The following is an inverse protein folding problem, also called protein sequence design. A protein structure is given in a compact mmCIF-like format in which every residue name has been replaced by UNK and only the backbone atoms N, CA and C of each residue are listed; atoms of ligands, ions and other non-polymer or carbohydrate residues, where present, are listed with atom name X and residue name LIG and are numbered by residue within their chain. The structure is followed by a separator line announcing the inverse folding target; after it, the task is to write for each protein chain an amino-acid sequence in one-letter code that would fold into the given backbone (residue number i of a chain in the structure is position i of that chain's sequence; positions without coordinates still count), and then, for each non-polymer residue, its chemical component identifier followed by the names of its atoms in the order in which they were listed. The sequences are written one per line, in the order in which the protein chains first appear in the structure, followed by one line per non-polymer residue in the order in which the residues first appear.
data_IF_304366315988
#
_entry.id   IF_304366315988
#
_cell.length_a   1.000
_cell.length_b   1.000
_cell.length_c   1.000
_cell.angle_alpha   90.00
_cell.angle_beta   90.00
_cell.angle_gamma   90.00
#
_symmetry.space_group_name_H-M   'P 1'
#
loop_
_entity.id
_entity.type
_entity.pdbx_description
1 polymer ?
#
# COMPACT_ATOMS: atom_id res chain seq x y z
N UNK A 1 -40.76 17.18 58.81
CA UNK A 1 -40.49 18.92 58.86
C UNK A 1 -39.77 18.88 57.54
N UNK A 2 -40.05 20.20 56.89
CA UNK A 2 -39.73 20.58 55.56
C UNK A 2 -38.61 21.80 55.60
N UNK A 3 -37.30 21.68 55.13
CA UNK A 3 -36.46 23.22 54.92
C UNK A 3 -35.90 22.72 53.45
N UNK A 4 -36.15 23.45 52.70
CA UNK A 4 -35.89 23.70 51.20
C UNK A 4 -35.11 24.87 51.17
N UNK A 5 -33.61 24.90 50.63
CA UNK A 5 -33.10 25.95 50.00
C UNK A 5 -32.48 25.08 48.47
N UNK A 6 -32.61 25.72 47.50
CA UNK A 6 -32.51 26.33 46.60
C UNK A 6 -31.03 26.19 46.22
N UNK A 7 -30.48 25.90 44.74
CA UNK A 7 -29.82 26.33 43.46
C UNK A 7 -28.75 27.09 43.40
N UNK A 8 -27.57 26.78 42.89
CA UNK A 8 -26.94 27.24 42.40
C UNK A 8 -26.59 26.60 40.71
N UNK A 9 -27.19 26.74 39.74
CA UNK A 9 -26.10 26.97 38.48
C UNK A 9 -25.63 28.02 38.44
N UNK A 10 -24.11 27.02 37.81
CA UNK A 10 -23.13 27.15 37.16
C UNK A 10 -22.50 26.77 36.39
N UNK A 11 -23.13 26.33 35.22
CA UNK A 11 -22.07 27.09 34.04
C UNK A 11 -20.85 26.55 33.47
N UNK A 12 -20.92 25.88 32.51
CA UNK A 12 -19.37 25.85 31.64
C UNK A 12 -18.09 24.88 32.21
N UNK A 13 -17.91 24.34 31.41
CA UNK A 13 -16.73 23.92 30.67
C UNK A 13 -15.68 23.07 31.86
N UNK A 14 -14.92 22.05 30.98
CA UNK A 14 -14.05 21.94 30.63
C UNK A 14 -14.44 20.36 30.14
N UNK A 15 -14.54 20.49 28.90
CA UNK A 15 -14.20 18.87 27.32
C UNK A 15 -12.42 18.98 28.28
N UNK A 16 -12.78 17.74 29.25
CA UNK A 16 -11.48 16.92 29.02
C UNK A 16 -11.62 16.53 27.67
N UNK A 17 -10.81 16.44 26.26
CA UNK A 17 -10.79 16.23 25.13
C UNK A 17 -9.83 15.21 25.53
N UNK A 18 -9.70 14.03 26.03
CA UNK A 18 -8.60 13.28 26.28
C UNK A 18 -8.24 12.84 24.43
N UNK A 19 -7.20 13.20 24.20
CA UNK A 19 -6.44 12.84 23.42
C UNK A 19 -6.11 11.67 23.58
N UNK A 20 -7.01 10.62 23.84
CA UNK A 20 -6.36 9.14 23.57
C UNK A 20 -6.32 9.06 21.94
N UNK A 21 -4.44 9.06 21.89
CA UNK A 21 -3.75 8.43 21.13
C UNK A 21 -4.20 7.31 19.87
N UNK A 22 -4.80 6.93 19.52
CA UNK A 22 -5.67 6.04 18.93
C UNK A 22 -4.91 4.81 18.76
N UNK A 23 -4.64 4.11 19.16
CA UNK A 23 -3.37 2.84 18.84
C UNK A 23 -3.91 2.30 18.20
N UNK A 24 -3.37 1.64 17.05
CA UNK A 24 -4.22 1.32 15.54
C UNK A 24 -2.99 0.22 15.62
N UNK A 25 -2.08 -0.36 16.19
CA UNK A 25 -1.32 -1.10 15.72
C UNK A 25 -2.07 -2.59 16.37
N UNK A 26 -2.96 -2.32 17.07
CA UNK A 26 -3.42 -4.26 17.62
C UNK A 26 -4.47 -4.24 17.80
N UNK A 27 -5.51 -3.48 16.66
CA UNK A 27 -7.18 -3.65 16.12
C UNK A 27 -6.84 -5.34 15.86
N UNK A 28 -8.34 -5.68 16.52
CA UNK A 28 -8.62 -6.99 16.19
C UNK A 28 -9.02 -6.71 14.69
N UNK A 29 -9.75 -7.65 14.49
CA UNK A 29 -10.33 -7.86 13.03
C UNK A 29 -11.54 -7.33 12.89
N UNK A 30 -12.49 -7.71 14.22
CA UNK A 30 -14.07 -7.40 14.31
C UNK A 30 -13.75 -5.68 14.59
N UNK A 31 -12.43 -5.14 15.28
CA UNK A 31 -12.59 -3.23 15.26
C UNK A 31 -12.20 -2.84 13.74
N UNK A 32 -11.70 -3.44 12.86
CA UNK A 32 -11.80 -2.96 11.81
C UNK A 32 -13.10 -2.80 11.27
N UNK A 33 -13.64 -1.55 10.61
CA UNK A 33 -14.72 -1.12 9.63
C UNK A 33 -14.67 -1.63 8.69
N UNK A 34 -15.39 -2.67 8.05
CA UNK A 34 -15.56 -3.06 6.73
C UNK A 34 -15.16 -1.89 5.50
N UNK A 35 -15.68 -0.35 6.32
CA UNK A 35 -15.38 0.44 4.91
C UNK A 35 -14.05 0.85 4.99
N UNK A 36 -13.07 0.20 5.53
CA UNK A 36 -11.77 0.92 5.97
C UNK A 36 -10.72 -0.28 5.19
N UNK A 37 -11.48 -1.60 5.28
CA UNK A 37 -10.83 -2.37 4.30
C UNK A 37 -10.44 -2.06 2.71
N UNK A 38 -9.42 -2.30 2.12
CA UNK A 38 -9.30 -2.02 1.10
C UNK A 38 -8.52 -3.50 0.26
N UNK A 39 -8.72 -4.47 0.89
CA UNK A 39 -8.22 -5.41 0.50
C UNK A 39 -7.74 -6.60 1.65
N UNK A 40 -8.54 -7.77 1.62
CA UNK A 40 -8.00 -9.08 2.62
C UNK A 40 -7.97 -10.36 1.85
N UNK A 41 -7.79 -11.55 2.65
CA UNK A 41 -7.51 -12.86 2.07
C UNK A 41 -6.60 -13.60 2.39
N UNK A 42 -5.84 -14.43 2.13
CA UNK A 42 -5.23 -15.67 3.04
C UNK A 42 -4.30 -15.43 1.94
N UNK A 43 -2.60 -14.87 3.06
CA UNK A 43 -1.27 -15.01 2.14
C UNK A 43 -0.35 -15.88 2.96
N UNK A 44 0.62 -16.59 2.18
CA UNK A 44 2.00 -17.17 2.72
C UNK A 44 2.46 -16.28 3.61
N UNK A 45 3.16 -16.35 4.32
CA UNK A 45 4.35 -15.46 5.07
C UNK A 45 5.04 -16.33 6.01
N UNK A 46 6.47 -16.04 5.71
CA UNK A 46 7.58 -16.52 6.14
C UNK A 46 7.46 -16.68 7.93
N UNK A 47 7.76 -17.84 8.65
CA UNK A 47 7.65 -18.00 9.75
C UNK A 47 8.72 -17.26 10.58
N UNK A 48 9.88 -17.41 10.10
CA UNK A 48 11.56 -16.41 10.37
C UNK A 48 11.13 -14.98 10.58
N UNK A 49 10.35 -14.75 10.07
CA UNK A 49 10.24 -12.94 9.91
C UNK A 49 9.13 -12.41 11.07
N UNK A 50 8.22 -13.58 11.53
CA UNK A 50 7.37 -13.10 12.45
C UNK A 50 8.10 -13.85 13.80
N UNK A 51 9.28 -14.12 14.17
CA UNK A 51 10.32 -14.95 15.24
C UNK A 51 9.43 -15.47 16.19
N UNK A 52 8.69 -16.39 15.35
CA UNK A 52 7.97 -17.68 16.04
C UNK A 52 8.24 -18.86 16.58
N UNK A 53 9.93 -19.25 15.58
CA UNK A 53 10.23 -20.08 15.34
C UNK A 53 11.21 -20.15 14.23
N UNK A 54 12.17 -20.95 14.46
CA UNK A 54 13.68 -20.37 13.42
C UNK A 54 13.75 -21.82 12.21
N UNK A 55 12.53 -21.59 11.67
CA UNK A 55 12.00 -22.44 10.43
C UNK A 55 11.32 -22.22 9.33
N UNK A 56 12.06 -21.72 7.84
CA UNK A 56 12.29 -21.88 7.21
C UNK A 56 11.54 -21.88 6.14
N UNK A 57 9.98 -22.17 6.59
CA UNK A 57 8.48 -22.20 5.99
C UNK A 57 7.52 -21.10 6.15
N UNK A 58 6.69 -21.33 5.44
CA UNK A 58 5.61 -20.36 5.06
C UNK A 58 4.03 -20.91 5.44
N UNK A 59 3.91 -19.62 6.01
CA UNK A 59 2.64 -20.81 7.01
C UNK A 59 1.49 -19.79 6.26
N UNK A 60 0.13 -20.09 6.07
CA UNK A 60 -1.08 -19.15 5.46
C UNK A 60 -1.41 -18.39 7.05
N UNK A 61 -1.63 -17.14 6.43
CA UNK A 61 -2.24 -16.34 7.41
C UNK A 61 -3.30 -15.50 6.73
N UNK A 62 -4.41 -15.06 7.56
CA UNK A 62 -5.36 -14.15 7.21
C UNK A 62 -4.79 -12.60 7.10
N UNK A 63 -4.88 -12.11 6.17
CA UNK A 63 -3.93 -10.46 5.77
C UNK A 63 -5.00 -9.44 5.53
N UNK A 64 -5.11 -8.31 6.01
CA UNK A 64 -6.23 -7.20 6.10
C UNK A 64 -5.23 -5.86 5.66
N UNK A 65 -5.81 -5.19 4.09
CA UNK A 65 -5.21 -4.02 4.09
C UNK A 65 -6.06 -2.94 4.24
N UNK A 66 -5.78 -2.36 5.14
CA UNK A 66 -6.41 -0.95 5.77
C UNK A 66 -6.29 0.25 5.64
N UNK A 67 -7.70 1.38 5.27
CA UNK A 67 -6.99 2.97 5.33
C UNK A 67 -7.67 3.17 6.87
N UNK A 68 -7.07 3.14 7.63
CA UNK A 68 -7.32 3.50 8.92
C UNK A 68 -7.64 5.40 8.88
N UNK A 69 -8.99 5.67 9.10
CA UNK A 69 -8.89 7.41 9.40
C UNK A 69 -8.26 7.72 10.39
N UNK A 70 -7.67 8.43 10.74
CA UNK A 70 -7.14 9.42 11.74
C UNK A 70 -8.13 10.49 12.74
N UNK A 71 -9.02 11.08 13.22
CA UNK A 71 -9.35 12.04 13.63
C UNK A 71 -8.40 13.30 13.47
N UNK A 72 -8.56 14.42 12.74
CA UNK A 72 -7.72 15.23 12.62
C UNK A 72 -6.52 15.28 11.79
N UNK A 73 -6.23 14.02 11.57
CA UNK A 73 -4.68 13.68 10.51
C UNK A 73 -5.05 12.88 9.35
N UNK A 74 -4.04 12.63 8.70
CA UNK A 74 -3.77 11.45 7.51
C UNK A 74 -4.29 10.20 7.90
N UNK A 75 -5.24 9.85 6.77
CA UNK A 75 -5.44 8.54 6.87
C UNK A 75 -4.13 7.75 6.98
N UNK A 76 -3.91 6.70 8.07
CA UNK A 76 -3.02 5.79 7.39
C UNK A 76 -3.45 4.38 7.14
N UNK A 77 -2.19 3.82 6.28
CA UNK A 77 -2.33 2.86 5.64
C UNK A 77 -1.63 1.66 5.82
N UNK A 78 -2.56 0.66 6.71
CA UNK A 78 -1.91 -0.65 7.66
C UNK A 78 -1.99 -1.93 6.89
N UNK A 79 -1.36 -2.85 6.85
CA UNK A 79 -1.68 -4.20 6.37
C UNK A 79 -1.23 -4.81 7.79
N UNK A 80 -1.81 -5.74 8.53
CA UNK A 80 -2.46 -6.36 9.32
C UNK A 80 -2.27 -8.25 9.13
N UNK A 81 -1.42 -8.96 9.49
CA UNK A 81 -1.35 -10.50 9.58
C UNK A 81 -1.72 -10.98 10.83
N UNK A 82 -3.04 -11.70 10.66
CA UNK A 82 -3.61 -12.12 11.63
C UNK A 82 -3.14 -13.90 11.56
N UNK A 83 -3.30 -14.44 12.82
CA UNK A 83 -3.66 -16.20 12.90
C UNK A 83 -5.08 -16.29 12.44
N UNK A 84 -4.95 -17.54 12.65
CA UNK A 84 -6.83 -18.44 12.57
C UNK A 84 -7.41 -17.78 13.21
N UNK A 85 -6.87 -17.05 14.15
CA UNK A 85 -8.41 -16.61 15.55
C UNK A 85 -8.56 -15.54 15.49
N UNK A 86 -7.85 -14.52 14.63
CA UNK A 86 -8.04 -13.12 13.85
C UNK A 86 -8.27 -12.07 15.43
N UNK A 87 -7.84 -12.60 16.44
CA UNK A 87 -8.39 -11.94 17.66
C UNK A 87 -7.33 -10.75 18.03
N UNK A 88 -5.90 -10.87 17.56
CA UNK A 88 -4.76 -9.57 17.80
C UNK A 88 -4.25 -9.99 16.25
N UNK A 89 -3.97 -9.28 15.35
CA UNK A 89 -2.37 -8.88 14.99
C UNK A 89 -1.17 -9.74 15.09
N UNK A 90 -0.60 -10.39 14.52
CA UNK A 90 0.30 -11.67 14.66
C UNK A 90 1.86 -10.48 14.36
N UNK A 91 1.22 -9.74 13.16
CA UNK A 91 2.24 -8.64 12.79
C UNK A 91 1.61 -7.83 12.17
N UNK A 92 2.11 -6.33 12.27
CA UNK A 92 1.57 -4.85 11.72
C UNK A 92 3.06 -4.91 11.14
N UNK A 93 2.06 -4.02 9.65
CA UNK A 93 3.11 -3.10 8.74
C UNK A 93 2.24 -1.81 8.47
N UNK A 94 3.31 -0.78 8.70
CA UNK A 94 2.82 1.01 8.35
C UNK A 94 3.21 0.67 6.95
N UNK A 95 2.24 0.89 5.95
CA UNK A 95 2.49 1.33 4.14
C UNK A 95 3.44 2.11 4.40
N UNK A 96 3.63 3.24 4.81
CA UNK A 96 4.88 4.27 4.76
C UNK A 96 6.34 4.04 5.21
N UNK A 97 6.29 3.25 6.08
CA UNK A 97 7.65 2.77 6.19
C UNK A 97 8.46 2.04 4.86
N UNK A 98 7.41 1.44 4.06
CA UNK A 98 7.89 0.95 3.14
C UNK A 98 8.41 1.76 1.60
N UNK A 99 9.47 1.75 1.36
CA UNK A 99 9.54 1.97 -0.60
C UNK A 99 9.07 1.78 -1.70
N UNK A 100 8.11 0.40 -1.48
CA UNK A 100 7.93 -0.12 -2.80
C UNK A 100 7.53 -1.58 -2.94
N UNK A 101 6.70 -2.23 -3.35
CA UNK A 101 6.19 -3.67 -3.59
C UNK A 101 7.04 -4.27 -5.17
N UNK A 102 7.28 -5.47 -4.95
CA UNK A 102 8.05 -6.50 -5.99
C UNK A 102 7.17 -7.59 -6.13
N UNK A 103 7.57 -8.00 -7.13
CA UNK A 103 7.14 -9.59 -7.82
C UNK A 103 7.62 -10.50 -7.87
N UNK A 104 9.18 -9.85 -8.01
CA UNK A 104 10.29 -10.32 -8.22
C UNK A 104 10.80 -10.48 -6.86
N UNK A 105 11.58 -11.52 -6.38
CA UNK A 105 12.15 -11.86 -4.70
C UNK A 105 13.57 -11.26 -4.93
N UNK A 106 14.35 -10.86 -4.37
CA UNK A 106 15.56 -9.98 -3.96
C UNK A 106 16.50 -11.29 -4.13
N UNK A 107 15.96 -12.84 -3.23
CA UNK A 107 16.75 -13.86 -2.94
C UNK A 107 15.90 -15.31 -3.70
N UNK A 108 16.70 -15.76 -4.51
CA UNK A 108 16.02 -16.94 -4.63
C UNK A 108 15.30 -17.68 -3.63
N UNK A 109 14.39 -17.52 -3.82
CA UNK A 109 13.46 -18.59 -2.39
C UNK A 109 12.74 -19.79 -3.12
N UNK A 110 13.18 -21.11 -2.86
CA UNK A 110 12.14 -22.52 -3.57
C UNK A 110 10.63 -21.91 -2.58
N UNK A 111 10.03 -21.65 -3.51
CA UNK A 111 8.23 -21.99 -2.68
C UNK A 111 7.70 -22.52 -3.72
N UNK A 112 6.22 -23.17 -3.49
CA UNK A 112 5.39 -23.51 -4.46
C UNK A 112 4.18 -22.43 -4.69
N UNK A 113 4.33 -21.16 -4.36
CA UNK A 113 3.56 -20.26 -4.25
C UNK A 113 4.01 -18.93 -4.92
N UNK A 114 3.21 -18.39 -5.81
CA UNK A 114 3.71 -16.86 -6.51
C UNK A 114 4.25 -15.78 -5.62
N UNK A 115 5.34 -15.64 -5.42
CA UNK A 115 6.04 -14.62 -4.28
C UNK A 115 5.95 -13.14 -4.54
N UNK A 116 5.89 -12.42 -3.71
CA UNK A 116 6.01 -10.84 -4.13
C UNK A 116 6.61 -10.69 -1.95
N UNK A 117 7.47 -8.98 -2.44
CA UNK A 117 8.10 -8.70 -1.36
C UNK A 117 7.36 -7.48 -1.70
N UNK A 118 7.72 -6.81 -0.10
CA UNK A 118 7.44 -5.32 0.74
C UNK A 118 9.00 -4.79 1.21
N UNK A 119 9.73 -3.94 0.76
CA UNK A 119 10.52 -3.46 0.80
C UNK A 119 10.19 -2.33 1.44
N UNK A 120 10.98 -2.63 2.94
CA UNK A 120 11.32 -1.25 3.56
C UNK A 120 12.42 -0.08 3.09
N UNK A 121 12.12 1.26 3.57
CA UNK A 121 12.91 2.64 3.06
C UNK A 121 14.41 1.72 3.68
N UNK A 122 14.51 1.33 4.46
CA UNK A 122 16.22 1.30 4.91
C UNK A 122 16.61 -0.03 4.24
N UNK A 123 15.92 -0.64 2.94
CA UNK A 123 16.39 -1.79 2.72
C UNK A 123 16.70 -2.78 3.22
N UNK A 124 16.59 -3.11 4.06
CA UNK A 124 17.51 -4.10 5.04
C UNK A 124 15.96 -5.10 5.65
N UNK A 125 14.68 -4.08 5.48
CA UNK A 125 13.44 -4.32 6.28
C UNK A 125 12.53 -5.35 4.65
N UNK A 126 12.71 -6.76 4.42
CA UNK A 126 12.13 -7.05 3.06
C UNK A 126 11.27 -7.91 4.00
N UNK A 127 10.26 -7.92 3.66
CA UNK A 127 8.94 -8.56 3.88
C UNK A 127 8.54 -9.51 2.96
N UNK A 128 8.46 -11.04 3.07
CA UNK A 128 8.27 -11.88 1.96
C UNK A 128 6.89 -12.72 1.82
N UNK A 129 5.84 -12.42 0.99
CA UNK A 129 4.36 -12.71 0.85
C UNK A 129 4.29 -13.96 -0.55
N UNK A 130 3.68 -14.80 0.03
CA UNK A 130 3.59 -16.33 -1.41
C UNK A 130 1.73 -15.90 -1.49
N UNK A 131 1.52 -15.45 -2.58
CA UNK A 131 -0.26 -16.02 -3.21
C UNK A 131 -0.16 -17.30 -3.53
N UNK A 132 -1.69 -17.97 -3.77
CA UNK A 132 -1.70 -19.64 -4.36
C UNK A 132 -1.76 -19.44 -5.66
N UNK A 133 -1.86 -18.00 -6.39
CA UNK A 133 -1.75 -17.77 -8.07
C UNK A 133 -1.25 -16.55 -8.36
N UNK A 134 -0.93 -16.19 -9.44
CA UNK A 134 -0.24 -15.05 -9.74
C UNK A 134 -1.84 -13.73 -9.87
N UNK A 135 -3.20 -14.47 -10.12
CA UNK A 135 -3.94 -13.15 -10.11
C UNK A 135 -3.90 -13.04 -8.10
N UNK A 136 -4.30 -13.60 -7.75
CA UNK A 136 -4.33 -12.93 -5.95
C UNK A 136 -2.80 -12.62 -5.71
N UNK A 137 -1.42 -12.79 -6.18
CA UNK A 137 0.07 -11.59 -5.98
C UNK A 137 -0.74 -10.36 -6.39
N UNK A 138 -1.01 -10.02 -7.71
CA UNK A 138 -1.59 -8.60 -8.95
C UNK A 138 -2.39 -8.06 -8.17
N UNK A 139 -3.66 -8.93 -7.33
CA UNK A 139 -4.29 -8.12 -6.83
C UNK A 139 -3.74 -7.50 -5.69
N UNK A 140 -2.74 -7.92 -5.01
CA UNK A 140 -2.40 -7.38 -3.57
C UNK A 140 -1.17 -6.23 -3.75
N UNK A 141 -0.26 -7.09 -4.90
CA UNK A 141 0.95 -5.73 -5.75
C UNK A 141 -0.12 -4.16 -6.04
N UNK A 142 -1.18 -4.78 -6.85
CA UNK A 142 -1.74 -2.98 -7.72
C UNK A 142 -2.41 -2.68 -5.91
N UNK A 143 -2.67 -3.32 -5.48
CA UNK A 143 -4.08 -2.16 -4.08
C UNK A 143 -2.67 -1.56 -3.57
N UNK A 144 -1.13 -2.51 -3.06
CA UNK A 144 -0.40 -1.85 -2.29
C UNK A 144 0.63 -0.65 -3.01
N UNK A 145 1.00 -0.93 -4.42
CA UNK A 145 1.63 -0.02 -4.83
C UNK A 145 0.81 1.31 -5.28
N UNK A 146 -0.47 0.75 -5.44
CA UNK A 146 -1.20 2.41 -5.32
C UNK A 146 -1.45 3.22 -4.04
N UNK A 147 -1.14 2.80 -3.05
CA UNK A 147 -0.67 2.93 -1.84
C UNK A 147 0.19 3.94 -1.81
N UNK A 148 1.80 2.95 -2.10
CA UNK A 148 2.70 3.61 -1.79
C UNK A 148 3.40 4.61 -2.86
N UNK A 149 3.00 4.47 -4.03
CA UNK A 149 2.43 5.74 -4.94
C UNK A 149 1.78 6.78 -4.60
N UNK A 150 0.74 7.05 -3.95
CA UNK A 150 -0.07 8.12 -3.01
C UNK A 150 0.92 8.82 -2.13
N UNK A 151 1.41 7.84 -1.02
CA UNK A 151 2.10 8.29 0.06
C UNK A 151 3.55 9.15 -0.46
N UNK A 152 4.20 8.25 -1.35
CA UNK A 152 5.40 8.67 -1.97
C UNK A 152 5.44 10.16 -2.71
N UNK A 153 4.23 10.31 -3.80
CA UNK A 153 3.77 11.57 -4.10
C UNK A 153 3.29 12.78 -3.06
N UNK A 154 2.70 12.67 -1.79
CA UNK A 154 2.41 13.76 -0.81
C UNK A 154 3.86 14.46 -0.37
N UNK A 155 5.06 13.91 -1.28
CA UNK A 155 6.30 14.46 -0.51
C UNK A 155 6.58 15.46 -1.33
N UNK A 156 6.18 15.44 -2.84
CA UNK A 156 6.06 16.19 -4.19
C UNK A 156 4.64 17.05 -5.19
N UNK A 157 3.98 17.36 -4.20
CA UNK A 157 3.17 18.12 -4.91
C UNK A 157 2.61 19.04 -3.82
N UNK A 158 3.03 20.48 -3.08
CA UNK A 158 2.35 21.39 -3.05
C UNK A 158 3.11 23.14 -3.51
N UNK A 159 4.68 22.48 -3.88
CA UNK A 159 4.92 23.98 -4.25
C UNK A 159 5.54 24.05 -6.29
N UNK A 160 4.92 23.41 -6.81
CA UNK A 160 4.89 23.48 -7.85
C UNK A 160 3.86 22.94 -8.88
N UNK A 161 2.63 23.62 -9.27
CA UNK A 161 1.84 23.76 -10.16
C UNK A 161 1.04 25.75 -10.56
N UNK A 162 2.24 26.34 -9.84
CA UNK A 162 2.13 27.76 -10.85
C UNK A 162 2.35 27.58 -11.91
N UNK A 163 1.65 26.43 -13.44
CA UNK A 163 1.98 26.99 -14.90
C UNK A 163 0.68 27.06 -15.30
N UNK A 164 -0.07 28.88 -15.97
CA UNK A 164 -0.86 28.82 -16.21
C UNK A 164 -1.66 28.07 -16.98
N UNK A 165 -3.06 28.27 -17.63
CA UNK A 165 -3.86 27.21 -18.66
C UNK A 165 -3.76 28.24 -19.90
N UNK A 166 -3.09 28.14 -20.44
CA UNK A 166 -3.05 28.87 -22.00
C UNK A 166 -2.57 28.13 -23.09
N UNK A 167 -2.74 27.39 -24.21
CA UNK A 167 -2.80 26.95 -25.05
C UNK A 167 -3.22 25.93 -26.03
N UNK A 168 -4.80 26.19 -26.43
CA UNK A 168 -5.34 25.58 -27.32
C UNK A 168 -4.69 26.01 -28.67
N UNK A 169 -5.04 25.12 -29.44
CA UNK A 169 -5.43 25.53 -30.98
C UNK A 169 -3.59 25.08 -31.66
N UNK A 170 -3.90 23.98 -32.83
CA UNK A 170 -4.59 23.82 -33.83
C UNK A 170 -4.22 22.79 -34.31
N UNK A 171 -4.57 21.71 -34.43
CA UNK A 171 -4.57 20.86 -36.01
C UNK A 171 -4.59 21.89 -37.30
N UNK A 172 -3.27 21.46 -38.11
CA UNK A 172 -3.47 21.45 -39.63
C UNK A 172 -2.72 20.77 -40.50
N UNK A 173 -3.70 20.13 -40.84
CA UNK A 173 -2.90 19.27 -41.99
C UNK A 173 -2.50 20.31 -43.45
N UNK A 174 -1.46 20.05 -43.97
CA UNK A 174 -1.32 20.65 -45.53
C UNK A 174 0.30 20.19 -45.77
N UNK A 175 0.25 19.00 -46.87
CA UNK A 175 0.73 18.79 -47.97
C UNK A 175 1.82 19.14 -48.22
N UNK A 176 3.02 18.01 -48.96
CA UNK A 176 4.23 18.06 -49.73
C UNK A 176 5.32 18.77 -49.61
N UNK A 177 6.35 17.78 -49.34
CA UNK A 177 7.04 17.41 -50.51
C UNK A 177 8.42 16.41 -50.03
N UNK A 178 8.46 15.79 -51.10
CA UNK A 178 9.35 14.09 -50.75
C UNK A 178 10.52 15.20 -51.86
N UNK A 179 11.40 15.53 -50.88
CA UNK A 179 12.78 16.03 -51.64
C UNK A 179 13.79 14.22 -51.62
N UNK A 180 14.68 13.87 -52.62
CA UNK A 180 15.37 12.79 -52.69
C UNK A 180 16.51 13.22 -52.12
N UNK A 181 17.09 12.31 -51.10
CA UNK A 181 18.70 11.78 -50.53
C UNK A 181 19.02 10.38 -50.99
N UNK A 182 19.29 10.47 -52.62
CA UNK A 182 20.40 8.70 -52.66
C UNK A 182 21.27 8.59 -51.92
N UNK A 183 21.42 7.78 -51.04
CA UNK A 183 22.86 7.10 -50.82
C UNK A 183 22.14 5.76 -50.29
N UNK A 184 22.87 4.96 -50.76
CA UNK A 184 22.85 3.06 -50.48
C UNK A 184 23.46 3.16 -49.38
N UNK A 185 22.96 2.31 -48.47
CA UNK A 185 23.74 0.62 -48.24
C UNK A 185 23.31 -0.40 -47.55
N UNK A 186 22.54 -0.89 -48.44
CA UNK A 186 22.38 -2.67 -47.77
C UNK A 186 22.83 -3.08 -46.48
N UNK A 187 21.99 -4.23 -45.95
CA UNK A 187 21.02 -4.92 -46.27
C UNK A 187 21.16 -5.86 -44.80
N UNK A 188 19.86 -6.04 -44.37
CA UNK A 188 19.17 -7.00 -44.22
C UNK A 188 19.61 -7.75 -42.64
N UNK A 189 19.15 -8.19 -41.44
CA UNK A 189 19.34 -9.49 -41.01
C UNK A 189 17.89 -10.04 -40.15
N UNK A 190 17.46 -11.17 -40.85
CA UNK A 190 16.60 -11.98 -41.38
C UNK A 190 15.87 -12.37 -39.65
N UNK A 191 14.47 -12.47 -39.67
CA UNK A 191 14.51 -13.52 -38.03
C UNK A 191 14.25 -15.03 -38.78
N UNK A 192 14.12 -15.93 -37.20
CA UNK A 192 14.62 -17.10 -36.91
C UNK A 192 13.29 -17.65 -36.74
N UNK A 193 13.48 -18.89 -37.67
CA UNK A 193 12.36 -19.55 -37.14
C UNK A 193 12.89 -21.16 -36.72
N UNK A 194 12.62 -21.38 -35.82
CA UNK A 194 12.93 -23.29 -34.74
C UNK A 194 12.24 -23.91 -35.66
N UNK A 195 12.83 -25.53 -35.20
CA UNK A 195 12.27 -26.64 -35.89
C UNK A 195 11.53 -27.22 -34.70
#
# INVERSE_FOLDING_TARGET
MISKSKALKKNLTTKNHANSMIDYTSYKYLDIQKKWIICEGYLHYRYDQIKLLNLSRFANYYVVLAKIPIEDDKPIFVMYLYGNQKQKPLKFFQLDEYERISDQCSKPIESKYVLFELIGKDKSDIEVFGANNSDERDKWIKHIHQILNRTNHNFISNDLLMVRPDLKQSWKEGSHKIDHINGDVTSIYEPFIPK
#
